data_IF_460301510465
#
_entry.id   IF_460301510465
#
_cell.length_a   1.000
_cell.length_b   1.000
_cell.length_c   1.000
_cell.angle_alpha   90.00
_cell.angle_beta   90.00
_cell.angle_gamma   90.00
#
_symmetry.space_group_name_H-M   'P 1'
#
loop_
_entity.id
_entity.type
_entity.pdbx_description
1 polymer ?
#
# COMPACT_ATOMS: atom_id res chain seq x y z
N UNK A 1 13.37 16.30 -5.14
CA UNK A 1 13.88 16.25 -3.77
C UNK A 1 12.52 16.29 -3.21
N UNK A 2 12.77 15.67 -2.26
CA UNK A 2 11.75 15.11 -1.21
C UNK A 2 11.66 16.27 -0.55
N UNK A 3 10.08 16.89 0.18
CA UNK A 3 9.74 18.08 0.67
C UNK A 3 10.00 17.45 2.12
N UNK A 4 10.59 16.68 2.59
CA UNK A 4 10.76 15.94 4.12
C UNK A 4 12.11 15.69 3.98
N UNK A 5 13.37 15.71 5.17
CA UNK A 5 14.14 15.06 4.98
C UNK A 5 13.99 13.49 4.81
N UNK A 6 14.88 13.09 4.25
CA UNK A 6 15.34 11.91 3.45
C UNK A 6 16.32 10.95 4.44
N UNK A 7 16.82 10.90 5.95
CA UNK A 7 18.38 11.05 6.35
C UNK A 7 18.99 9.51 6.12
N UNK A 8 20.00 9.17 5.51
CA UNK A 8 20.33 8.41 5.88
C UNK A 8 20.44 7.43 7.29
N UNK A 9 20.28 5.85 7.69
CA UNK A 9 20.22 5.56 8.45
C UNK A 9 21.32 5.88 9.56
N UNK A 10 22.42 6.36 9.87
CA UNK A 10 23.06 6.65 10.85
C UNK A 10 22.72 8.57 10.90
N UNK A 11 22.06 9.07 10.15
CA UNK A 11 21.80 10.25 10.09
C UNK A 11 20.56 10.66 10.94
N UNK A 12 19.80 9.39 10.60
CA UNK A 12 17.54 9.23 11.16
C UNK A 12 18.08 9.41 12.83
N UNK A 13 17.23 10.44 13.46
CA UNK A 13 17.16 9.71 15.00
C UNK A 13 17.29 8.54 16.12
N UNK A 14 17.78 8.23 17.00
CA UNK A 14 18.81 7.59 17.81
C UNK A 14 17.61 6.20 17.27
N UNK A 15 16.62 6.39 18.20
CA UNK A 15 15.79 5.15 18.29
C UNK A 15 14.80 4.39 16.75
N UNK A 16 15.21 5.04 15.72
CA UNK A 16 14.58 4.71 14.15
C UNK A 16 15.84 4.19 13.63
N UNK A 17 16.93 4.26 14.23
CA UNK A 17 18.53 3.24 13.67
C UNK A 17 17.92 1.69 13.56
N UNK A 18 17.80 1.00 14.53
CA UNK A 18 17.40 -0.11 15.10
C UNK A 18 16.29 -0.95 14.03
N UNK A 19 15.27 0.36 14.11
CA UNK A 19 13.87 -0.18 13.21
C UNK A 19 14.43 0.15 11.26
N UNK A 20 15.50 0.98 10.96
CA UNK A 20 15.65 0.91 9.86
C UNK A 20 17.17 -0.36 9.16
N UNK A 21 17.22 -0.60 10.34
CA UNK A 21 18.65 -2.08 9.97
C UNK A 21 18.00 -3.29 10.40
N UNK A 22 16.84 -3.41 10.77
CA UNK A 22 15.55 -4.23 10.48
C UNK A 22 15.08 -4.32 9.17
N UNK A 23 15.00 -3.31 9.09
CA UNK A 23 14.51 -3.12 7.36
C UNK A 23 15.40 -3.40 6.60
N UNK A 24 16.60 -2.91 6.62
CA UNK A 24 17.45 -3.49 5.64
C UNK A 24 17.97 -4.72 5.63
N UNK A 25 17.58 -5.64 6.88
CA UNK A 25 18.03 -6.92 6.90
C UNK A 25 16.70 -7.78 6.19
N UNK A 26 15.76 -7.00 6.31
CA UNK A 26 14.54 -8.07 5.18
C UNK A 26 14.54 -7.80 3.96
N UNK A 27 14.42 -6.80 3.07
CA UNK A 27 14.88 -5.83 2.53
C UNK A 27 15.95 -5.77 1.50
N UNK A 28 17.25 -5.79 2.31
CA UNK A 28 18.16 -5.91 1.41
C UNK A 28 18.74 -4.47 0.94
N UNK A 29 17.57 -3.40 0.98
CA UNK A 29 17.70 -1.77 1.14
C UNK A 29 17.13 -1.47 2.02
N UNK A 30 17.52 -0.04 2.28
CA UNK A 30 15.88 0.71 3.02
C UNK A 30 15.49 1.74 2.25
N UNK A 31 14.16 1.42 1.90
CA UNK A 31 13.56 1.93 0.64
C UNK A 31 13.23 3.85 1.01
N UNK A 32 13.54 4.77 0.64
CA UNK A 32 13.11 6.28 0.71
C UNK A 32 11.70 6.29 1.60
N UNK A 33 10.81 5.66 1.32
CA UNK A 33 9.46 5.85 2.81
C UNK A 33 10.22 5.44 3.81
N UNK A 34 11.00 4.39 4.65
CA UNK A 34 11.51 4.58 5.44
C UNK A 34 12.32 5.07 6.23
N UNK A 35 12.90 5.96 5.07
CA UNK A 35 13.78 7.08 5.83
C UNK A 35 13.08 7.97 5.99
N UNK A 36 12.10 8.62 5.43
CA UNK A 36 10.87 9.73 5.27
C UNK A 36 10.25 8.97 6.47
N UNK A 37 10.35 8.24 6.84
CA UNK A 37 8.97 7.58 8.02
C UNK A 37 10.12 7.80 9.50
N UNK A 38 11.03 7.53 9.31
CA UNK A 38 12.47 7.72 10.20
C UNK A 38 12.22 8.92 11.10
N UNK A 39 12.06 9.74 10.01
CA UNK A 39 11.98 11.41 11.05
C UNK A 39 11.51 11.03 12.37
N UNK A 40 10.22 10.04 12.62
CA UNK A 40 8.99 9.94 13.35
C UNK A 40 9.66 8.77 14.02
N UNK A 41 10.59 8.34 14.95
CA UNK A 41 10.16 6.62 15.54
C UNK A 41 8.98 6.22 15.49
N UNK A 42 8.19 7.07 16.77
CA UNK A 42 6.72 6.23 17.09
C UNK A 42 6.31 6.15 15.32
N UNK A 43 6.10 6.79 14.48
CA UNK A 43 5.62 6.37 13.33
C UNK A 43 6.28 5.15 12.71
N UNK A 44 7.70 5.45 12.72
CA UNK A 44 8.27 4.28 12.22
C UNK A 44 8.08 2.74 12.49
N UNK A 45 7.69 2.61 14.12
CA UNK A 45 7.38 1.94 14.89
C UNK A 45 6.10 1.31 14.33
N UNK A 46 4.77 2.07 14.53
CA UNK A 46 3.53 1.59 14.12
C UNK A 46 3.63 1.42 12.77
N UNK A 47 4.03 2.11 11.93
CA UNK A 47 4.56 1.32 10.78
C UNK A 47 4.14 0.09 10.49
N UNK A 48 5.75 -0.40 10.89
CA UNK A 48 5.95 -1.51 11.10
C UNK A 48 5.22 -2.91 11.80
N UNK A 49 4.90 -2.54 12.76
CA UNK A 49 4.04 -3.28 13.80
C UNK A 49 2.67 -3.45 13.08
N UNK A 50 2.19 -2.50 12.53
CA UNK A 50 0.91 -2.93 11.64
C UNK A 50 1.17 -3.54 10.51
N UNK A 51 2.21 -3.56 9.73
CA UNK A 51 2.82 -4.30 8.57
C UNK A 51 3.28 -5.60 9.60
N UNK A 52 3.60 -5.88 9.78
CA UNK A 52 4.21 -7.15 11.02
C UNK A 52 3.08 -8.26 10.83
N UNK A 53 1.96 -7.12 11.86
CA UNK A 53 0.87 -7.91 12.20
C UNK A 53 -0.05 -8.91 11.24
N UNK A 54 -0.03 -7.40 10.27
CA UNK A 54 -1.05 -8.20 8.89
C UNK A 54 0.04 -9.17 7.73
N UNK A 55 1.64 -9.03 8.07
CA UNK A 55 1.82 -10.06 7.05
C UNK A 55 1.39 -11.66 7.73
N UNK A 56 1.25 -11.49 8.75
CA UNK A 56 1.06 -13.02 9.93
C UNK A 56 -1.06 -13.20 9.77
N UNK A 57 -1.33 -12.69 9.41
CA UNK A 57 -2.95 -12.55 9.00
C UNK A 57 -3.87 -13.88 7.97
N UNK A 58 -4.64 -13.37 7.90
CA UNK A 58 -5.34 -14.21 6.65
C UNK A 58 -5.05 -14.14 5.26
N UNK A 59 -4.69 -12.93 4.87
CA UNK A 59 -4.64 -12.74 3.65
C UNK A 59 -3.28 -13.34 3.19
N UNK A 60 -3.10 -13.65 1.90
CA UNK A 60 -2.29 -13.72 1.51
C UNK A 60 -0.89 -12.92 1.07
N UNK A 61 0.14 -13.25 0.82
CA UNK A 61 1.15 -11.51 0.43
C UNK A 61 0.76 -11.16 -0.97
N UNK A 62 0.35 -11.86 -1.56
CA UNK A 62 -0.14 -11.76 -3.58
C UNK A 62 -1.21 -11.04 -3.02
N UNK A 63 -2.77 -11.38 -2.18
CA UNK A 63 -3.72 -10.79 -2.38
C UNK A 63 -3.21 -8.98 -1.20
N UNK A 64 -2.78 -9.05 -0.59
CA UNK A 64 -2.18 -8.18 0.45
C UNK A 64 -1.68 -6.43 -1.08
N UNK A 65 -0.51 -7.52 -1.91
CA UNK A 65 0.23 -7.03 -3.01
C UNK A 65 -0.71 -5.94 -3.96
N UNK A 66 -1.76 -7.68 -4.29
CA UNK A 66 -2.82 -6.49 -5.25
C UNK A 66 -3.56 -5.03 -4.94
N UNK A 67 -3.76 -5.54 -3.41
CA UNK A 67 -4.87 -4.70 -3.01
C UNK A 67 -3.90 -2.98 -2.57
N UNK A 68 -2.25 -3.09 -2.44
CA UNK A 68 -1.49 -2.09 -2.84
C UNK A 68 -1.84 -1.46 -4.06
N UNK A 69 -1.02 -2.26 -4.66
CA UNK A 69 -1.66 -1.88 -5.90
C UNK A 69 -2.54 -0.96 -6.72
N UNK A 70 -3.88 -1.53 -6.04
CA UNK A 70 -4.99 -1.01 -6.77
C UNK A 70 -5.46 0.54 -6.20
N UNK A 71 -5.15 0.39 -4.66
CA UNK A 71 -4.68 1.43 -3.77
C UNK A 71 -4.06 2.84 -3.78
N UNK A 72 -2.53 2.03 -4.12
CA UNK A 72 -1.66 2.95 -5.01
C UNK A 72 -2.04 3.98 -6.43
N UNK A 73 -2.71 3.09 -7.19
CA UNK A 73 -3.34 3.88 -8.60
C UNK A 73 -4.71 4.83 -8.32
N UNK A 74 -5.62 4.41 -7.24
CA UNK A 74 -6.65 5.01 -6.79
C UNK A 74 -6.22 6.53 -6.43
N UNK A 75 -5.21 6.50 -5.69
CA UNK A 75 -4.60 7.80 -4.31
C UNK A 75 -4.01 8.63 -5.55
N UNK A 76 -3.06 7.95 -6.92
CA UNK A 76 -2.14 8.85 -7.81
C UNK A 76 -1.03 8.42 -7.32
N UNK A 77 -0.25 7.57 -6.15
CA UNK A 77 0.59 7.69 -5.71
C UNK A 77 1.68 7.09 -6.59
N UNK A 78 2.75 7.80 -7.28
CA UNK A 78 3.53 7.46 -8.12
C UNK A 78 5.08 6.65 -7.69
N UNK A 79 5.17 6.98 -5.88
CA UNK A 79 6.08 6.39 -5.42
C UNK A 79 5.65 5.34 -5.01
N UNK A 80 4.24 4.37 -4.25
CA UNK A 80 3.93 3.42 -4.25
C UNK A 80 3.18 2.52 -5.05
N UNK A 81 3.02 2.89 -6.15
CA UNK A 81 2.38 2.06 -7.34
C UNK A 81 4.19 1.68 -7.95
N UNK A 82 4.94 2.04 -8.28
CA UNK A 82 6.22 1.89 -8.46
C UNK A 82 6.95 0.54 -7.43
N UNK A 83 6.68 0.89 -6.39
CA UNK A 83 6.86 0.06 -5.13
C UNK A 83 6.61 -1.12 -5.21
N UNK A 84 4.94 -1.18 -4.93
CA UNK A 84 4.33 -2.34 -5.00
C UNK A 84 3.68 -3.39 -6.54
N UNK A 85 4.24 -2.37 -7.75
CA UNK A 85 4.84 -3.11 -8.70
C UNK A 85 5.77 -3.93 -9.26
N UNK A 86 7.01 -3.22 -8.23
CA UNK A 86 8.70 -3.78 -8.41
C UNK A 86 8.41 -5.11 -7.64
N UNK A 87 7.62 -5.14 -6.66
CA UNK A 87 7.52 -6.06 -5.11
C UNK A 87 6.53 -7.62 -6.11
N UNK A 88 6.10 -7.58 -6.50
CA UNK A 88 4.62 -7.73 -6.96
C UNK A 88 5.43 -8.56 -7.82
N UNK A 89 5.94 -7.77 -9.10
CA UNK A 89 7.04 -8.65 -10.43
C UNK A 89 7.94 -9.41 -9.67
N UNK A 90 8.66 -8.97 -8.83
CA UNK A 90 9.98 -9.38 -8.26
C UNK A 90 9.80 -10.82 -7.67
N UNK A 91 9.28 -10.18 -6.41
CA UNK A 91 8.92 -11.17 -5.03
C UNK A 91 7.39 -12.24 -5.08
N UNK A 92 6.44 -12.09 -5.41
CA UNK A 92 5.42 -12.72 -5.74
C UNK A 92 5.27 -12.83 -7.05
N UNK A 93 5.37 -12.83 -8.15
CA UNK A 93 5.87 -13.60 -9.65
C UNK A 93 4.76 -13.05 -10.25
N UNK A 94 3.62 -12.19 -10.00
CA UNK A 94 2.69 -11.87 -10.52
C UNK A 94 3.33 -11.03 -11.93
N UNK A 95 2.43 -11.53 -13.27
CA UNK A 95 2.94 -11.07 -14.31
C UNK A 95 1.88 -9.87 -14.86
N UNK A 96 2.99 -9.36 -15.81
CA UNK A 96 2.09 -7.77 -16.31
C UNK A 96 0.93 -7.55 -16.39
N UNK A 97 0.10 -9.11 -17.14
CA UNK A 97 -1.08 -8.66 -17.20
C UNK A 97 -2.18 -8.87 -15.77
N UNK A 98 -1.36 -9.68 -14.94
CA UNK A 98 -2.27 -9.34 -13.65
C UNK A 98 -1.84 -7.90 -12.80
N UNK A 99 -0.84 -7.30 -13.14
CA UNK A 99 -0.58 -6.05 -12.45
C UNK A 99 -1.41 -5.05 -13.57
N UNK A 100 -1.53 -5.30 -14.67
CA UNK A 100 -2.60 -4.60 -15.60
C UNK A 100 -3.90 -4.14 -14.61
N UNK A 101 -4.16 -5.72 -14.30
CA UNK A 101 -5.56 -5.84 -13.95
C UNK A 101 -5.35 -4.94 -12.12
N UNK A 102 -4.89 -5.37 -11.70
CA UNK A 102 -4.87 -4.79 -10.04
C UNK A 102 -4.63 -3.17 -10.37
N UNK A 103 -3.82 -2.29 -11.29
CA UNK A 103 -4.06 -1.18 -11.53
C UNK A 103 -5.21 -0.44 -11.87
N UNK A 104 -5.99 -0.89 -12.69
CA UNK A 104 -7.71 -1.33 -13.16
C UNK A 104 -8.92 -1.51 -11.90
N UNK A 105 -7.81 -1.79 -10.78
CA UNK A 105 -9.61 -2.41 -9.35
C UNK A 105 -9.45 -3.46 -9.57
N UNK A 106 -9.03 -4.72 -10.33
CA UNK A 106 -9.50 -5.84 -10.58
C UNK A 106 -8.13 -6.90 -10.37
N UNK A 107 -8.56 -8.16 -10.65
CA UNK A 107 -7.67 -9.59 -10.75
C UNK A 107 -7.67 -10.09 -11.60
N UNK A 108 -7.22 -10.86 -11.71
CA UNK A 108 -7.08 -12.20 -12.99
C UNK A 108 -7.50 -14.01 -12.20
N UNK A 109 -6.84 -13.61 -10.82
CA UNK A 109 -7.33 -14.48 -9.95
C UNK A 109 -8.90 -14.34 -9.24
N UNK A 110 -9.73 -15.26 -9.80
CA UNK A 110 -11.10 -14.86 -8.59
C UNK A 110 -11.46 -14.71 -7.72
N UNK A 111 -10.87 -15.47 -6.55
CA UNK A 111 -10.97 -14.88 -5.29
C UNK A 111 -10.06 -13.57 -5.04
N UNK A 112 -8.94 -12.95 -5.05
CA UNK A 112 -8.31 -12.09 -5.26
C UNK A 112 -9.34 -11.10 -5.70
N UNK A 113 -9.84 -11.11 -7.04
CA UNK A 113 -10.45 -10.16 -7.70
C UNK A 113 -11.23 -9.33 -6.64
N UNK A 114 -12.31 -10.30 -5.84
CA UNK A 114 -13.53 -9.80 -4.87
C UNK A 114 -13.05 -9.28 -3.97
N UNK A 115 -11.48 -9.55 -3.09
CA UNK A 115 -10.86 -9.13 -1.96
C UNK A 115 -10.44 -7.31 -2.81
N UNK A 116 -9.84 -7.50 -3.90
CA UNK A 116 -8.95 -5.89 -4.34
C UNK A 116 -10.63 -5.15 -4.92
N UNK A 117 -11.51 -5.92 -5.83
CA UNK A 117 -12.70 -4.89 -6.23
C UNK A 117 -13.33 -4.05 -4.47
N UNK A 118 -13.99 -4.92 -3.61
CA UNK A 118 -14.15 -4.42 -2.39
C UNK A 118 -13.12 -3.50 -1.71
N UNK A 119 -11.99 -3.93 -1.71
CA UNK A 119 -10.52 -2.62 -1.28
C UNK A 119 -11.24 -1.36 -1.78
N UNK A 120 -11.07 -1.59 -3.44
CA UNK A 120 -11.63 -0.47 -4.12
C UNK A 120 -13.05 0.38 -3.55
N UNK A 121 -13.45 -0.21 -3.39
CA UNK A 121 -15.42 -0.33 -3.22
C UNK A 121 -15.14 0.48 -2.00
N UNK A 122 -13.98 0.30 -0.76
CA UNK A 122 -14.43 1.01 0.29
C UNK A 122 -13.38 2.27 0.12
N UNK A 123 -12.17 2.52 -0.59
CA UNK A 123 -11.56 3.56 -1.04
C UNK A 123 -12.67 4.62 -1.33
N UNK A 124 -13.21 4.54 -2.19
CA UNK A 124 -14.63 5.28 -3.36
C UNK A 124 -15.40 5.66 -2.36
N UNK A 125 -16.14 3.87 -1.70
CA UNK A 125 -16.86 4.98 -0.98
C UNK A 125 -16.54 5.59 0.46
N UNK A 126 -15.16 5.88 0.76
CA UNK A 126 -14.38 5.92 2.31
C UNK A 126 -15.23 5.14 2.69
N UNK A 127 -15.52 3.96 3.42
CA UNK A 127 -15.85 2.83 3.90
C UNK A 127 -17.64 2.60 4.01
N UNK A 128 -18.04 3.51 3.33
CA UNK A 128 -19.94 3.07 3.05
C UNK A 128 -20.09 2.42 1.76
N UNK A 129 -19.98 1.36 2.28
CA UNK A 129 -20.09 -0.04 1.44
C UNK A 129 -21.73 -0.29 1.92
N UNK A 130 -22.05 -1.19 0.88
CA UNK A 130 -23.48 -1.64 1.33
C UNK A 130 -23.65 -3.33 1.80
N UNK A 131 -24.70 -3.76 1.94
CA UNK A 131 -24.40 -5.09 2.54
C UNK A 131 -24.64 -6.20 1.27
N UNK A 132 -24.80 -5.67 -0.07
CA UNK A 132 -24.64 -6.51 -1.71
C UNK A 132 -22.76 -6.58 -1.47
N UNK A 133 -21.89 -5.35 -0.95
CA UNK A 133 -20.67 -5.05 -1.54
C UNK A 133 -19.75 -6.30 -0.30
N UNK A 134 -20.39 -6.35 0.69
CA UNK A 134 -20.17 -7.30 2.24
C UNK A 134 -20.33 -8.95 1.61
N UNK A 135 -21.64 -8.81 0.93
CA UNK A 135 -22.11 -10.28 0.59
C UNK A 135 -21.08 -10.92 -0.26
N UNK A 136 -20.98 -9.90 -1.64
CA UNK A 136 -20.09 -10.32 -2.11
C UNK A 136 -18.70 -10.91 -1.95
N UNK A 137 -17.77 -10.53 -0.81
CA UNK A 137 -16.57 -10.82 -0.46
C UNK A 137 -16.64 -11.92 0.22
N UNK A 138 -17.81 -12.63 1.00
CA UNK A 138 -18.25 -13.38 1.66
C UNK A 138 -17.99 -14.64 0.84
N UNK A 139 -18.99 -14.54 -0.25
CA UNK A 139 -19.25 -15.65 -0.83
C UNK A 139 -18.23 -16.05 -1.94
N UNK A 140 -16.98 -14.98 -2.05
CA UNK A 140 -15.75 -15.76 -2.75
C UNK A 140 -15.05 -15.97 -1.77
N UNK A 141 -15.25 -16.15 -0.22
CA UNK A 141 -14.80 -17.23 1.00
C UNK A 141 -13.50 -16.48 1.54
N UNK A 142 -13.99 -14.87 1.69
CA UNK A 142 -13.49 -14.34 2.71
C UNK A 142 -14.57 -13.92 4.32
N UNK A 143 -13.64 -14.49 5.03
CA UNK A 143 -14.81 -14.50 6.13
C UNK A 143 -14.77 -12.89 6.88
N UNK A 144 -15.27 -13.05 8.52
CA UNK A 144 -15.18 -11.86 8.78
C UNK A 144 -13.58 -10.94 9.26
N UNK A 145 -13.05 -12.23 9.24
CA UNK A 145 -11.31 -11.41 9.85
C UNK A 145 -10.90 -10.93 8.76
N UNK A 146 -11.08 -11.63 7.59
CA UNK A 146 -10.45 -11.28 6.03
C UNK A 146 -11.36 -10.05 5.79
N UNK A 147 -12.18 -9.75 6.22
CA UNK A 147 -13.04 -8.65 5.58
C UNK A 147 -12.02 -7.57 6.38
N UNK A 148 -11.93 -7.23 7.81
CA UNK A 148 -11.57 -6.71 9.12
C UNK A 148 -9.77 -6.60 8.34
N UNK A 149 -8.89 -7.43 7.85
CA UNK A 149 -7.68 -7.19 7.52
C UNK A 149 -7.98 -6.41 6.09
N UNK A 150 -9.05 -6.92 5.00
CA UNK A 150 -8.81 -5.71 3.71
C UNK A 150 -8.85 -4.23 4.05
N UNK A 151 -9.74 -3.77 5.15
CA UNK A 151 -10.08 -2.63 5.37
C UNK A 151 -8.72 -2.21 6.42
N UNK A 152 -8.19 -3.05 6.89
CA UNK A 152 -6.92 -2.37 7.38
C UNK A 152 -5.97 -2.34 6.85
N UNK A 153 -5.94 -3.14 5.82
CA UNK A 153 -4.83 -3.18 4.22
C UNK A 153 -5.18 -1.52 3.75
N UNK A 154 -6.13 -1.39 3.07
CA UNK A 154 -6.94 -0.39 2.66
C UNK A 154 -5.85 0.96 3.81
N UNK A 155 -6.53 0.93 5.11
CA UNK A 155 -5.94 1.87 5.59
C UNK A 155 -4.46 2.26 5.73
N UNK A 156 -3.56 1.05 5.81
CA UNK A 156 -2.69 1.13 6.04
C UNK A 156 -1.69 1.67 4.63
N UNK A 157 -2.21 1.23 3.47
CA UNK A 157 -1.98 2.21 1.92
C UNK A 157 -2.35 3.40 1.98
N UNK A 158 -3.57 3.69 1.71
CA UNK A 158 -3.85 5.09 1.87
C UNK A 158 -2.84 6.37 2.68
N UNK A 159 -2.58 5.68 4.01
CA UNK A 159 -1.57 6.16 5.02
C UNK A 159 -0.32 6.00 4.41
N UNK A 160 0.10 5.40 3.56
CA UNK A 160 1.83 5.36 3.06
C UNK A 160 1.44 6.60 1.77
N UNK A 161 0.58 6.31 1.04
CA UNK A 161 0.52 7.09 -0.31
C UNK A 161 0.44 8.54 0.34
N UNK A 162 -0.57 8.58 0.99
CA UNK A 162 -0.72 10.41 1.22
C UNK A 162 0.60 10.66 2.04
N UNK A 163 1.20 9.83 2.33
CA UNK A 163 2.81 10.54 3.59
C UNK A 163 3.85 11.22 1.93
N UNK A 164 3.29 9.79 1.06
CA UNK A 164 4.61 10.07 -0.14
C UNK A 164 3.86 11.51 -1.07
N UNK A 165 3.06 11.48 -1.39
CA UNK A 165 2.38 12.74 -1.82
C UNK A 165 2.91 14.10 -1.52
N UNK A 166 2.27 14.16 -0.01
CA UNK A 166 2.94 15.11 1.42
C UNK A 166 4.31 15.38 1.20
N UNK A 167 5.25 14.33 1.65
CA UNK A 167 6.96 14.45 1.06
C UNK A 167 7.32 14.72 0.14
N UNK A 168 6.54 14.07 -1.09
CA UNK A 168 7.04 14.44 -2.54
C UNK A 168 8.50 13.36 -2.66
N UNK A 169 8.52 12.04 -1.79
CA UNK A 169 9.12 11.42 -1.59
C UNK A 169 10.12 11.03 -3.08
N UNK A 170 11.14 10.81 -3.46
CA UNK A 170 12.24 10.56 -4.41
C UNK A 170 11.80 9.11 -4.81
N UNK A 171 11.52 8.90 -6.43
CA UNK A 171 11.41 7.23 -5.90
C UNK A 171 12.38 6.81 -6.06
N UNK A 172 12.74 5.47 -5.56
CA UNK A 172 14.18 4.73 -5.64
C UNK A 172 13.55 3.50 -6.27
N UNK A 173 12.47 3.08 -6.66
CA UNK A 173 11.99 1.83 -7.82
C UNK A 173 12.13 2.10 -9.36
N UNK A 174 12.31 1.00 -10.21
CA UNK A 174 11.54 1.39 -11.56
C UNK A 174 10.22 2.14 -11.53
N UNK A 175 10.36 3.58 -12.31
CA UNK A 175 9.52 4.49 -12.04
C UNK A 175 7.85 3.73 -12.85
N UNK A 176 6.67 4.09 -12.24
CA UNK A 176 5.76 3.18 -12.86
C UNK A 176 4.63 4.42 -12.66
N UNK A 177 4.25 5.35 -13.51
CA UNK A 177 3.39 6.49 -13.30
C UNK A 177 1.66 5.86 -12.72
N UNK A 178 0.99 6.34 -12.34
CA UNK A 178 -0.35 6.27 -11.94
C UNK A 178 -1.19 6.93 -13.26
N UNK A 179 -2.40 6.50 -14.10
CA UNK A 179 -2.79 7.11 -14.53
C UNK A 179 -3.64 8.20 -14.15
N UNK A 180 -3.15 9.57 -14.16
CA UNK A 180 -3.39 10.49 -13.20
C UNK A 180 -5.55 10.53 -13.08
N UNK A 181 -6.21 10.02 -12.13
CA UNK A 181 -7.18 9.77 -12.00
C UNK A 181 -7.47 11.09 -11.45
N UNK A 182 -8.06 12.71 -11.99
CA UNK A 182 -8.17 13.44 -12.26
C UNK A 182 -9.22 13.17 -10.70
N UNK A 183 -9.16 13.35 -9.77
CA UNK A 183 -10.01 13.94 -8.45
C UNK A 183 -10.19 15.19 -8.68
N UNK A 184 -11.61 15.29 -8.93
CA UNK A 184 -11.81 16.74 -9.00
C UNK A 184 -11.68 17.45 -7.89
N UNK A 185 -10.83 18.59 -7.44
CA UNK A 185 -10.86 19.39 -6.53
C UNK A 185 -12.05 20.01 -6.17
N UNK A 186 -12.54 19.42 -5.40
CA UNK A 186 -14.19 19.96 -4.76
C UNK A 186 -13.34 21.69 -4.58
N UNK A 187 -13.89 22.22 -5.61
CA UNK A 187 -14.33 23.53 -5.26
C UNK A 187 -15.22 23.70 -4.24
N UNK A 188 -14.58 24.46 -2.89
CA UNK A 188 -15.14 24.74 -1.94
C UNK A 188 -16.23 25.90 -2.07
N UNK A 189 -18.18 25.75 -2.51
CA UNK A 189 -19.04 26.44 -2.59
C UNK A 189 -18.70 27.36 -1.00
#
# INVERSE_FOLDING_TARGET
>A
MSRIATPATADAPASSQPLLDGVKSQLGVVPNLFRVISNSPAALQGHLNLHGALSKGTLSAATRERIAIAVAELDGCDYCLSAHSYFGKNLLKLDDAELAANRSGASNDPKANAAVRFAVTVVRKRGRVNDDDIRAVKLAGYDDAAVVEIVQNVALNIWTNYLNEVAQTDIDFPVVNTGKADLPLRTRS
#
